data_IF_239974953783
#
_entry.id   IF_239974953783
#
_cell.length_a   1.000
_cell.length_b   1.000
_cell.length_c   1.000
_cell.angle_alpha   90.00
_cell.angle_beta   90.00
_cell.angle_gamma   90.00
#
_symmetry.space_group_name_H-M   'P 1'
#
loop_
_entity.id
_entity.type
_entity.pdbx_description
1 polymer ?
#
# COMPACT_ATOMS: atom_id res chain seq x y z
N UNK A 1 27.10 -78.90 -18.51
CA UNK A 1 25.71 -78.00 -18.16
C UNK A 1 25.83 -76.65 -18.36
N UNK A 2 25.55 -75.66 -19.66
CA UNK A 2 25.82 -74.09 -19.19
C UNK A 2 24.20 -73.51 -19.47
N UNK A 3 23.35 -72.91 -18.63
CA UNK A 3 22.42 -72.28 -18.77
C UNK A 3 22.60 -70.98 -18.75
N UNK A 4 22.15 -70.27 -19.99
CA UNK A 4 22.28 -68.93 -20.01
C UNK A 4 21.07 -67.81 -19.70
N UNK A 5 21.02 -67.15 -19.28
CA UNK A 5 19.57 -66.57 -18.64
C UNK A 5 19.92 -65.10 -19.06
N UNK A 6 18.92 -64.98 -19.87
CA UNK A 6 18.25 -63.50 -20.63
C UNK A 6 17.55 -62.71 -20.08
N UNK A 7 17.90 -61.89 -19.13
CA UNK A 7 17.14 -60.78 -18.79
C UNK A 7 16.77 -59.84 -19.44
N UNK A 8 15.36 -59.21 -20.05
CA UNK A 8 14.73 -58.69 -20.57
C UNK A 8 14.21 -57.61 -19.34
N UNK A 9 15.30 -56.55 -19.30
CA UNK A 9 14.46 -55.11 -18.69
C UNK A 9 13.52 -54.56 -19.69
N UNK A 10 12.54 -54.22 -19.10
CA UNK A 10 11.35 -53.11 -20.06
C UNK A 10 11.31 -51.99 -18.86
N UNK A 11 11.61 -50.64 -20.02
CA UNK A 11 11.28 -49.39 -19.44
C UNK A 11 10.33 -48.99 -19.84
N UNK A 12 9.61 -49.24 -18.50
CA UNK A 12 7.82 -48.11 -18.79
C UNK A 12 8.48 -46.74 -18.74
N UNK A 13 8.49 -46.11 -19.61
CA UNK A 13 8.31 -44.40 -19.67
C UNK A 13 6.58 -44.52 -18.92
N UNK A 14 6.50 -44.05 -17.60
CA UNK A 14 5.70 -42.77 -17.24
C UNK A 14 5.35 -41.42 -17.97
N UNK A 15 4.73 -41.36 -18.61
CA UNK A 15 4.79 -39.98 -18.67
C UNK A 15 3.84 -38.70 -17.46
N UNK A 16 4.81 -37.81 -17.15
CA UNK A 16 4.41 -37.03 -16.20
C UNK A 16 3.40 -36.25 -17.18
N UNK A 17 2.45 -35.45 -16.39
CA UNK A 17 1.86 -34.35 -17.20
C UNK A 17 2.81 -33.08 -16.42
N UNK A 18 2.97 -32.52 -17.74
CA UNK A 18 3.58 -31.31 -17.26
C UNK A 18 2.36 -30.27 -17.29
N UNK A 19 2.29 -29.81 -15.66
CA UNK A 19 1.78 -28.76 -15.40
C UNK A 19 2.38 -27.21 -15.87
N UNK A 20 1.89 -26.91 -17.45
CA UNK A 20 2.09 -25.74 -18.17
C UNK A 20 1.75 -24.59 -17.10
N UNK A 21 2.73 -23.82 -16.27
CA UNK A 21 2.71 -23.02 -15.27
C UNK A 21 2.00 -21.92 -16.88
N UNK A 22 1.68 -21.26 -16.96
CA UNK A 22 1.19 -20.10 -17.36
C UNK A 22 2.09 -18.72 -16.78
N UNK A 23 3.01 -18.70 -16.97
CA UNK A 23 4.05 -17.19 -16.78
C UNK A 23 2.95 -16.51 -17.15
N UNK A 24 2.35 -15.41 -15.95
CA UNK A 24 1.38 -14.30 -16.75
C UNK A 24 2.62 -13.12 -16.38
N UNK A 25 2.83 -13.15 -18.43
CA UNK A 25 3.36 -12.15 -18.94
C UNK A 25 3.19 -10.49 -17.78
N UNK A 26 4.02 -10.39 -17.36
CA UNK A 26 4.43 -8.80 -16.82
C UNK A 26 3.54 -8.28 -17.82
N UNK A 27 2.33 -7.70 -17.82
CA UNK A 27 1.95 -6.72 -18.46
C UNK A 27 2.98 -5.75 -18.84
N UNK A 28 3.63 -5.67 -19.88
CA UNK A 28 4.92 -4.84 -19.75
C UNK A 28 4.57 -3.44 -19.66
N UNK A 29 5.55 -2.79 -18.61
CA UNK A 29 5.05 -1.68 -17.77
C UNK A 29 4.45 -0.44 -18.61
N UNK A 30 4.63 -0.60 -19.97
CA UNK A 30 4.27 0.16 -20.94
C UNK A 30 2.22 0.02 -20.90
N UNK A 31 1.38 -0.70 -20.43
CA UNK A 31 0.13 -1.66 -19.94
C UNK A 31 -0.70 -1.26 -19.00
N UNK A 32 0.02 -0.71 -18.09
CA UNK A 32 -0.15 -0.85 -16.26
C UNK A 32 0.37 0.51 -15.81
N UNK A 33 0.08 1.65 -15.72
CA UNK A 33 0.54 2.84 -15.21
C UNK A 33 -0.53 3.78 -14.49
N UNK A 34 -0.04 4.40 -13.68
CA UNK A 34 -1.04 5.22 -13.05
C UNK A 34 -0.62 6.54 -13.67
N UNK A 35 -2.24 7.13 -14.37
CA UNK A 35 -2.64 7.83 -15.74
C UNK A 35 -2.90 9.12 -14.94
N UNK A 36 -3.22 8.90 -13.43
CA UNK A 36 -3.61 10.69 -12.69
C UNK A 36 -3.99 10.42 -11.16
N UNK A 37 -3.73 11.33 -10.23
CA UNK A 37 -3.92 11.48 -9.17
C UNK A 37 -4.76 13.41 -8.71
N UNK A 38 -5.80 12.86 -7.44
CA UNK A 38 -6.02 14.23 -7.10
C UNK A 38 -5.84 13.98 -5.38
N UNK A 39 -5.39 14.97 -5.39
CA UNK A 39 -5.32 15.05 -3.54
C UNK A 39 -5.99 16.03 -2.86
N UNK A 40 -7.19 15.68 -2.13
CA UNK A 40 -7.32 16.35 -1.05
C UNK A 40 -7.93 16.66 0.35
N UNK A 41 -7.92 17.43 1.12
CA UNK A 41 -8.03 17.05 2.10
C UNK A 41 -7.50 18.14 3.12
N UNK A 42 -7.69 18.42 4.22
CA UNK A 42 -7.10 19.36 5.43
C UNK A 42 -5.19 19.18 5.74
N UNK A 43 -5.11 18.30 5.26
CA UNK A 43 -3.33 17.72 4.96
C UNK A 43 -2.88 18.03 3.46
N UNK A 44 -3.48 17.77 2.67
CA UNK A 44 -3.14 18.14 1.28
C UNK A 44 -3.69 19.66 0.68
N UNK A 45 -3.26 20.66 1.07
CA UNK A 45 -3.93 21.73 0.57
C UNK A 45 -3.13 22.12 -1.46
N UNK A 46 -4.33 21.99 -2.10
CA UNK A 46 -4.04 22.18 -3.79
C UNK A 46 -2.50 22.25 -3.99
N UNK A 47 -2.05 21.48 -4.79
CA UNK A 47 -1.02 21.59 -5.21
C UNK A 47 0.47 21.09 -4.53
N UNK A 48 0.20 20.63 -3.76
CA UNK A 48 1.58 20.51 -2.73
C UNK A 48 2.30 19.37 -2.78
N UNK A 49 1.68 18.44 -3.79
CA UNK A 49 1.82 16.97 -3.69
C UNK A 49 2.80 16.34 -4.96
N UNK A 50 4.26 16.48 -4.77
CA UNK A 50 4.93 15.94 -5.68
C UNK A 50 4.98 14.97 -6.11
N UNK A 51 4.72 14.39 -7.56
CA UNK A 51 4.76 13.22 -8.48
C UNK A 51 6.38 12.70 -8.35
N UNK A 52 5.91 11.39 -8.09
CA UNK A 52 7.57 10.82 -8.92
C UNK A 52 6.90 9.30 -9.22
N UNK A 53 7.25 8.33 -9.99
CA UNK A 53 7.09 7.23 -10.54
C UNK A 53 8.06 6.39 -10.75
N UNK A 54 8.32 5.29 -9.90
CA UNK A 54 9.11 4.16 -10.45
C UNK A 54 9.56 4.26 -12.44
N UNK A 55 10.28 4.06 -12.80
CA UNK A 55 10.72 3.43 -14.40
C UNK A 55 9.64 2.44 -14.57
N UNK A 56 9.41 1.18 -13.81
CA UNK A 56 8.42 0.58 -14.00
C UNK A 56 6.67 1.21 -13.73
N UNK A 57 6.65 2.46 -13.17
CA UNK A 57 5.66 2.61 -13.04
C UNK A 57 4.67 1.71 -12.00
N UNK A 58 5.33 1.28 -11.30
CA UNK A 58 4.67 0.22 -10.32
C UNK A 58 4.49 1.11 -8.91
N UNK A 59 5.31 1.98 -8.95
CA UNK A 59 5.52 2.20 -7.36
C UNK A 59 5.19 4.05 -7.90
N UNK A 60 4.25 4.28 -7.01
CA UNK A 60 3.71 5.76 -6.53
C UNK A 60 4.59 6.30 -5.56
N UNK A 61 4.87 7.11 -5.61
CA UNK A 61 5.80 8.08 -4.68
C UNK A 61 5.45 9.56 -4.44
N UNK A 62 4.39 9.91 -3.42
CA UNK A 62 3.78 10.79 -3.06
C UNK A 62 4.35 11.88 -1.73
N UNK A 63 4.84 12.83 -2.62
CA UNK A 63 6.01 13.67 -1.57
C UNK A 63 4.42 14.78 -1.15
N UNK A 64 4.31 15.07 0.22
CA UNK A 64 3.57 15.99 0.80
C UNK A 64 3.90 17.46 1.53
N UNK A 65 3.81 18.65 0.46
CA UNK A 65 4.38 19.66 1.41
C UNK A 65 3.37 20.32 2.11
N UNK A 66 3.01 20.07 3.53
CA UNK A 66 2.44 20.88 4.85
C UNK A 66 1.96 19.37 5.27
N UNK A 67 1.98 18.38 5.07
CA UNK A 67 1.36 17.37 5.69
C UNK A 67 2.14 16.73 7.08
N UNK A 68 1.66 17.67 8.00
CA UNK A 68 1.92 17.83 9.39
C UNK A 68 1.13 17.94 10.58
N UNK A 69 1.27 16.76 11.48
CA UNK A 69 0.34 16.75 12.69
C UNK A 69 1.06 16.90 14.04
N UNK A 70 -0.03 18.05 14.57
CA UNK A 70 0.98 18.81 16.02
C UNK A 70 0.04 18.53 16.86
N UNK A 71 0.51 18.45 18.25
CA UNK A 71 0.19 18.20 19.48
C UNK A 71 0.34 19.41 20.12
N UNK A 72 -0.53 20.20 20.83
CA UNK A 72 -0.45 20.74 21.79
C UNK A 72 -1.57 21.86 21.74
N UNK A 73 -1.52 22.65 23.53
CA UNK A 73 -2.44 23.65 23.40
C UNK A 73 -2.47 24.68 22.45
N UNK A 74 -3.78 25.10 21.87
CA UNK A 74 -3.81 25.95 20.50
C UNK A 74 -3.91 25.73 19.23
N UNK A 75 -3.46 24.42 19.21
CA UNK A 75 -3.57 23.67 17.74
C UNK A 75 -5.03 22.93 17.59
N UNK A 76 -5.33 23.64 16.33
CA UNK A 76 -6.57 23.32 15.82
C UNK A 76 -7.30 21.59 15.58
N UNK A 77 -8.42 21.24 15.16
CA UNK A 77 -8.53 19.82 15.37
C UNK A 77 -7.83 19.33 14.01
N UNK A 78 -8.09 20.25 13.14
CA UNK A 78 -7.46 19.92 12.06
C UNK A 78 -6.10 19.60 11.78
N UNK A 79 -5.22 20.79 12.30
CA UNK A 79 -3.66 20.20 12.75
C UNK A 79 -3.93 19.03 13.62
N UNK A 80 -4.46 18.49 14.32
CA UNK A 80 -4.28 17.56 15.07
C UNK A 80 -4.58 16.15 14.55
N UNK A 81 -4.99 16.09 13.66
CA UNK A 81 -5.21 14.83 12.65
C UNK A 81 -5.48 14.96 10.83
N UNK A 82 -4.61 15.97 10.58
CA UNK A 82 -4.56 15.91 8.85
C UNK A 82 -5.32 14.94 8.45
N UNK A 83 -6.24 14.97 7.11
CA UNK A 83 -6.58 13.84 6.44
C UNK A 83 -6.25 14.12 5.45
N UNK A 84 -5.48 13.48 4.17
CA UNK A 84 -5.69 13.10 2.94
C UNK A 84 -6.57 12.64 2.12
N UNK A 85 -7.25 12.89 1.66
CA UNK A 85 -7.74 11.61 0.18
C UNK A 85 -7.31 11.45 -1.02
N UNK A 86 -6.49 10.84 -1.30
CA UNK A 86 -5.54 10.41 -2.33
C UNK A 86 -6.62 9.70 -3.54
N UNK A 87 -7.25 10.37 -4.38
CA UNK A 87 -8.35 9.61 -5.59
C UNK A 87 -7.03 9.31 -7.12
N UNK A 88 -6.57 7.72 -6.75
CA UNK A 88 -5.15 7.49 -8.21
C UNK A 88 -5.94 7.03 -8.94
N UNK A 89 -6.04 7.59 -10.39
CA UNK A 89 -6.41 6.85 -11.39
C UNK A 89 -5.43 5.53 -12.24
N UNK A 90 -5.56 4.18 -12.74
CA UNK A 90 -4.65 3.48 -13.04
C UNK A 90 -5.07 2.46 -14.02
N UNK A 91 -4.56 2.85 -15.23
CA UNK A 91 -4.90 2.51 -16.64
C UNK A 91 -4.04 1.26 -16.77
N UNK A 92 -5.18 0.20 -16.72
CA UNK A 92 -4.56 -1.13 -16.87
C UNK A 92 -5.28 -2.21 -18.21
N UNK A 93 -4.56 -3.43 -18.50
CA UNK A 93 -5.86 -3.70 -19.55
C UNK A 93 -6.48 -4.45 -18.71
N UNK A 94 -7.95 -4.83 -19.52
CA UNK A 94 -9.38 -5.11 -19.26
C UNK A 94 -8.99 -7.02 -18.50
N UNK A 95 -7.87 -7.14 -18.94
CA UNK A 95 -7.48 -8.67 -18.63
C UNK A 95 -6.65 -8.39 -17.05
N UNK A 96 -6.61 -7.45 -16.42
CA UNK A 96 -6.06 -7.29 -15.38
C UNK A 96 -6.20 -6.69 -14.32
N UNK A 97 -6.06 -7.03 -13.06
CA UNK A 97 -6.70 -6.74 -11.91
C UNK A 97 -5.50 -5.91 -11.04
N UNK A 98 -5.60 -4.50 -10.40
CA UNK A 98 -4.56 -4.09 -9.44
C UNK A 98 -4.57 -4.25 -8.07
N UNK A 99 -4.30 -4.24 -7.06
CA UNK A 99 -3.99 -4.11 -5.75
C UNK A 99 -2.79 -3.46 -5.07
N UNK A 100 -3.31 -2.53 -4.03
CA UNK A 100 -2.39 -2.10 -3.03
C UNK A 100 -1.82 -3.47 -1.78
N UNK A 101 -0.40 -3.44 -2.43
CA UNK A 101 0.26 -4.24 -1.34
C UNK A 101 0.95 -4.02 -0.08
N UNK A 102 1.29 -2.65 -0.35
CA UNK A 102 2.29 -2.05 0.65
C UNK A 102 2.34 -0.35 0.45
N UNK A 103 2.55 0.41 1.22
CA UNK A 103 2.20 1.91 1.76
C UNK A 103 3.91 1.74 2.34
N UNK A 104 5.08 3.11 2.04
CA UNK A 104 5.97 3.13 2.79
C UNK A 104 5.46 4.87 2.76
N UNK A 105 5.66 4.88 4.19
CA UNK A 105 5.84 6.67 4.66
C UNK A 105 7.08 6.97 4.87
N UNK A 106 7.88 8.58 4.31
CA UNK A 106 8.71 8.74 4.53
C UNK A 106 8.44 10.12 5.04
N UNK A 107 9.31 10.65 6.50
CA UNK A 107 8.91 11.78 6.73
C UNK A 107 9.85 12.58 7.87
N UNK A 108 9.84 13.38 8.40
CA UNK A 108 10.48 13.49 9.90
C UNK A 108 9.46 13.88 10.85
N UNK A 109 9.70 13.21 11.57
CA UNK A 109 9.30 13.11 13.19
C UNK A 109 9.84 13.56 14.32
N UNK A 110 9.61 14.51 15.11
CA UNK A 110 9.82 14.62 16.33
C UNK A 110 8.68 14.28 17.15
N UNK A 111 9.05 13.52 18.33
CA UNK A 111 7.93 12.90 19.30
C UNK A 111 9.18 12.64 20.27
N UNK A 112 8.37 12.82 21.32
CA UNK A 112 8.87 12.27 22.80
C UNK A 112 8.98 10.93 23.66
N UNK A 113 9.61 10.70 24.46
CA UNK A 113 9.26 9.26 25.09
C UNK A 113 8.27 8.76 25.41
N UNK A 114 7.07 9.46 25.44
CA UNK A 114 5.66 8.74 25.72
C UNK A 114 4.86 8.87 24.09
N UNK A 115 5.42 9.79 23.37
CA UNK A 115 4.58 9.96 21.86
C UNK A 115 4.54 8.83 21.08
N UNK A 116 3.73 8.63 20.83
CA UNK A 116 3.07 7.70 19.25
C UNK A 116 2.41 8.08 18.14
N UNK A 117 3.29 8.68 16.74
CA UNK A 117 2.53 8.96 15.50
C UNK A 117 2.29 7.52 14.97
N UNK A 118 0.45 7.37 14.48
CA UNK A 118 -0.04 6.77 14.10
C UNK A 118 -0.52 7.13 12.45
N UNK A 119 -0.06 6.33 11.51
CA UNK A 119 -0.33 6.95 10.26
C UNK A 119 -1.18 5.68 9.70
N UNK A 120 -2.59 5.71 9.42
CA UNK A 120 -3.61 5.37 9.27
C UNK A 120 -4.01 5.38 8.10
N UNK A 121 -4.80 3.99 7.03
CA UNK A 121 -4.50 4.72 5.80
C UNK A 121 -5.72 3.49 5.70
N UNK A 122 -6.81 4.02 4.61
CA UNK A 122 -8.18 3.23 4.34
C UNK A 122 -8.08 3.32 2.79
N UNK A 123 -8.00 2.19 2.18
CA UNK A 123 -8.34 1.79 0.74
C UNK A 123 -9.76 1.48 0.62
N UNK A 124 -10.09 2.02 -0.90
CA UNK A 124 -11.87 1.49 -1.14
C UNK A 124 -11.97 2.18 -2.28
N UNK A 125 -12.27 1.52 -3.51
CA UNK A 125 -12.80 1.73 -4.92
C UNK A 125 -14.35 2.13 -4.75
N UNK A 126 -14.51 3.17 -4.95
CA UNK A 126 -15.38 4.39 -5.18
C UNK A 126 -16.81 3.36 -5.14
N UNK A 127 -16.90 2.36 -6.14
CA UNK A 127 -18.29 1.61 -5.76
C UNK A 127 -17.91 0.26 -5.79
N UNK A 128 -17.20 -0.06 -4.63
CA UNK A 128 -17.15 -1.10 -4.15
C UNK A 128 -17.52 -0.79 -2.78
N UNK A 129 -18.44 -1.93 -1.64
CA UNK A 129 -18.29 -1.56 -0.56
C UNK A 129 -17.46 -1.98 0.61
N UNK A 130 -16.12 -3.04 -0.13
CA UNK A 130 -15.05 -3.52 0.29
C UNK A 130 -14.16 -2.57 0.57
N UNK A 131 -13.10 -2.07 1.63
CA UNK A 131 -12.07 -1.28 2.23
C UNK A 131 -11.37 -1.87 2.69
N UNK A 132 -10.03 -1.83 2.94
CA UNK A 132 -8.87 -2.30 3.96
C UNK A 132 -8.38 -1.31 4.80
N UNK A 133 -7.82 -1.76 5.61
CA UNK A 133 -7.19 -0.77 6.75
C UNK A 133 -5.68 -1.14 7.27
N UNK A 134 -4.84 0.07 6.85
CA UNK A 134 -3.52 -0.30 7.17
C UNK A 134 -2.93 0.70 8.34
N UNK A 135 -1.85 0.17 9.31
CA UNK A 135 -1.69 1.33 9.86
C UNK A 135 -0.14 1.15 10.06
N UNK A 136 0.68 2.17 10.32
CA UNK A 136 2.23 2.07 10.70
C UNK A 136 2.24 2.97 11.96
N UNK A 137 3.34 2.61 12.62
CA UNK A 137 3.33 3.29 13.96
C UNK A 137 4.77 3.97 13.78
N UNK A 138 4.78 4.94 14.54
CA UNK A 138 6.44 5.50 15.15
C UNK A 138 6.32 5.80 16.61
N UNK A 139 7.27 5.42 17.38
CA UNK A 139 7.34 5.42 18.70
C UNK A 139 8.63 6.41 19.14
N UNK A 140 8.58 7.58 19.79
CA UNK A 140 9.48 7.94 20.40
C UNK A 140 10.58 7.68 21.60
N UNK A 141 11.49 8.54 21.79
CA UNK A 141 11.99 9.33 21.29
C UNK A 141 12.57 9.65 20.19
N UNK A 142 12.02 10.33 18.68
CA UNK A 142 12.78 10.69 17.40
C UNK A 142 12.72 11.97 17.19
N UNK A 143 13.67 12.48 16.81
CA UNK A 143 13.61 13.74 16.16
C UNK A 143 14.49 13.35 15.20
N UNK A 144 14.00 13.10 14.05
CA UNK A 144 15.13 12.15 13.08
C UNK A 144 14.08 12.19 11.54
N UNK A 145 14.90 11.65 10.47
CA UNK A 145 13.78 11.34 9.22
C UNK A 145 13.15 9.47 9.72
N UNK A 146 12.28 9.30 9.26
CA UNK A 146 11.80 7.87 9.47
C UNK A 146 11.34 7.06 7.84
N UNK A 147 11.11 5.96 8.29
CA UNK A 147 10.90 5.52 7.27
C UNK A 147 10.06 3.82 7.94
N UNK A 148 8.30 4.28 7.76
CA UNK A 148 7.47 2.95 7.95
C UNK A 148 6.85 2.46 7.25
N UNK A 149 6.31 1.37 6.90
CA UNK A 149 6.02 0.19 6.24
C UNK A 149 4.83 0.50 6.72
N UNK A 150 3.28 0.18 6.06
CA UNK A 150 2.11 -0.82 5.90
C UNK A 150 1.90 -1.45 5.38
N UNK A 151 1.86 -2.76 5.64
CA UNK A 151 1.93 -3.89 4.79
C UNK A 151 0.01 -4.30 4.77
N UNK A 152 -0.83 -4.27 3.37
CA UNK A 152 -1.80 -4.63 3.00
C UNK A 152 -1.97 -6.23 3.34
N UNK A 153 -2.21 -7.28 4.55
CA UNK A 153 -3.06 -8.25 4.61
C UNK A 153 -3.52 -8.99 3.41
N UNK A 154 -3.06 -10.20 3.13
CA UNK A 154 -3.02 -10.44 1.63
C UNK A 154 -4.45 -11.22 1.70
N UNK A 155 -5.16 -11.36 3.03
CA UNK A 155 -6.32 -11.82 3.09
C UNK A 155 -7.42 -10.93 3.29
N UNK A 156 -7.43 -9.53 3.60
CA UNK A 156 -7.65 -7.85 3.10
C UNK A 156 -7.20 -7.37 2.03
N UNK A 157 -6.52 -7.93 0.92
CA UNK A 157 -6.31 -7.28 -0.22
C UNK A 157 -7.45 -6.98 -1.28
N UNK A 158 -7.80 -5.57 -0.74
CA UNK A 158 -9.09 -5.46 -2.20
C UNK A 158 -8.14 -5.19 -3.86
N UNK A 159 -9.00 -5.75 -4.51
CA UNK A 159 -8.60 -5.57 -5.94
C UNK A 159 -9.33 -4.68 -6.75
N UNK A 160 -8.83 -4.20 -7.79
CA UNK A 160 -9.89 -3.78 -9.02
C UNK A 160 -11.04 -3.98 -9.93
N UNK A 161 -12.52 -4.00 -9.72
CA UNK A 161 -13.16 -4.72 -10.57
C UNK A 161 -12.66 -4.09 -11.91
N UNK A 162 -12.66 -5.94 -12.62
CA UNK A 162 -12.80 -6.51 -13.53
C UNK A 162 -13.27 -5.85 -15.09
N UNK A 163 -12.46 -5.45 -15.51
CA UNK A 163 -12.83 -4.68 -17.25
C UNK A 163 -13.37 -3.28 -17.25
N UNK A 164 -13.56 -2.68 -15.78
CA UNK A 164 -13.50 -1.14 -15.46
C UNK A 164 -12.66 -0.45 -14.67
N UNK A 165 -12.11 0.75 -15.30
CA UNK A 165 -10.79 1.85 -14.96
C UNK A 165 -11.77 2.21 -13.70
N UNK A 166 -11.46 1.96 -12.39
CA UNK A 166 -12.34 2.63 -10.90
C UNK A 166 -11.15 3.21 -11.01
N UNK A 167 -11.10 4.25 -10.09
CA UNK A 167 -10.04 5.27 -9.15
C UNK A 167 -10.10 4.78 -7.82
N UNK A 168 -8.45 4.64 -7.23
CA UNK A 168 -8.86 3.74 -6.04
C UNK A 168 -8.48 4.80 -5.39
N UNK A 169 -9.19 5.19 -4.26
CA UNK A 169 -9.08 5.98 -3.12
C UNK A 169 -8.30 5.91 -1.82
N UNK A 170 -7.14 6.27 -1.51
CA UNK A 170 -6.56 5.86 -0.58
C UNK A 170 -6.32 7.34 0.64
N UNK A 171 -7.59 6.91 1.54
CA UNK A 171 -7.55 8.20 2.36
C UNK A 171 -6.49 7.87 3.83
N UNK A 172 -5.28 8.86 4.28
CA UNK A 172 -4.51 8.82 4.86
C UNK A 172 -4.86 9.36 5.98
N UNK A 173 -4.54 9.40 7.40
CA UNK A 173 -4.80 10.44 8.54
C UNK A 173 -3.70 10.41 9.25
N UNK A 174 -2.49 11.35 10.16
CA UNK A 174 -2.02 11.01 10.58
C UNK A 174 -2.39 11.18 12.16
N UNK A 175 -2.14 10.67 13.33
CA UNK A 175 -2.65 11.14 14.46
C UNK A 175 -1.40 10.81 15.57
N UNK A 176 -1.07 11.32 16.60
CA UNK A 176 -0.53 11.54 17.47
C UNK A 176 -0.98 11.14 18.66
N UNK A 177 -0.19 10.25 19.29
CA UNK A 177 -0.92 9.61 20.89
C UNK A 177 0.26 9.87 21.58
N UNK A 178 -0.33 10.66 22.79
CA UNK A 178 0.09 9.98 24.22
C UNK A 178 0.28 9.33 25.00
N UNK A 179 0.59 8.29 25.46
CA UNK A 179 0.77 6.94 26.62
C UNK A 179 0.43 7.95 27.90
N UNK A 180 0.30 9.23 28.15
CA UNK A 180 0.06 9.77 29.46
C UNK A 180 -1.71 10.06 28.99
N UNK A 181 -2.07 9.48 28.31
CA UNK A 181 -4.17 9.75 28.50
C UNK A 181 -4.50 8.76 29.92
N UNK A 182 -3.90 9.50 30.82
CA UNK A 182 -5.13 8.98 32.11
C UNK A 182 -5.84 10.47 31.85
N UNK A 183 -6.81 10.30 31.46
CA UNK A 183 -8.38 10.92 32.25
C UNK A 183 -8.77 12.42 32.02
N UNK A 184 -8.85 13.03 30.71
CA UNK A 184 -9.65 14.44 30.77
C UNK A 184 -11.14 14.37 30.94
N UNK A 185 -11.30 14.12 32.09
CA UNK A 185 -12.63 14.40 32.17
C UNK A 185 -12.31 16.08 33.24
N UNK A 186 -13.19 17.09 32.38
CA UNK A 186 -13.74 17.92 33.18
C UNK A 186 -15.42 18.26 32.62
#
# INVERSE_FOLDING_TARGET
>A
MVGIFILLLVVSAAAFPETVVRQTEDPGSDQVFISNFTATGSGCRDGAAGLSFSIDRKTLSVSFDGYQAYLGPGVSASDRRPSCDLSINITHPAEFQYSVTQTTYHGYAVLDRIMTGVMQSIYYFTTSLDNTTTEARITGPIRDVFTVYAQVPESANIRSPCGVNIPLVMRTRVTLISSTATTGTV
#
